data_IF_368752051854
#
_entry.id   IF_368752051854
#
_cell.length_a   1.000
_cell.length_b   1.000
_cell.length_c   1.000
_cell.angle_alpha   90.00
_cell.angle_beta   90.00
_cell.angle_gamma   90.00
#
_symmetry.space_group_name_H-M   'P 1'
#
loop_
_entity.id
_entity.type
_entity.pdbx_description
1 polymer ?
#
# COMPACT_ATOMS: atom_id res chain seq x y z
N UNK A 1 -69.33 26.56 -37.00
CA UNK A 1 -70.33 26.99 -38.50
C UNK A 1 -70.11 28.51 -38.66
N UNK A 2 -69.82 28.63 -39.70
CA UNK A 2 -69.74 29.92 -40.89
C UNK A 2 -68.36 30.88 -40.55
N UNK A 3 -67.31 30.70 -41.51
CA UNK A 3 -67.82 31.10 -42.85
C UNK A 3 -67.25 32.57 -42.84
N UNK A 4 -66.00 32.76 -43.66
CA UNK A 4 -65.21 33.86 -44.34
C UNK A 4 -66.40 35.15 -44.49
N UNK A 5 -65.86 36.20 -45.04
CA UNK A 5 -66.01 37.34 -45.76
C UNK A 5 -65.54 38.59 -45.78
N UNK A 6 -64.46 38.77 -46.41
CA UNK A 6 -64.42 39.15 -48.11
C UNK A 6 -63.75 41.02 -47.74
N UNK A 7 -62.78 40.90 -48.53
CA UNK A 7 -62.79 42.33 -49.32
C UNK A 7 -62.02 43.62 -49.10
N UNK A 8 -60.78 43.67 -49.21
CA UNK A 8 -60.49 44.81 -50.67
C UNK A 8 -60.93 45.99 -50.21
N UNK A 9 -59.80 47.20 -49.99
CA UNK A 9 -60.00 48.54 -51.00
C UNK A 9 -58.26 48.73 -50.86
N UNK A 10 -57.44 49.00 -52.17
CA UNK A 10 -57.70 50.23 -53.11
C UNK A 10 -57.13 51.23 -52.23
N UNK A 11 -56.29 52.33 -52.72
CA UNK A 11 -55.48 52.49 -54.09
C UNK A 11 -53.92 53.09 -53.72
N UNK A 12 -52.78 52.92 -53.83
CA UNK A 12 -52.40 53.71 -55.43
C UNK A 12 -51.07 54.88 -54.59
N UNK A 13 -49.94 54.38 -55.21
CA UNK A 13 -49.08 55.30 -55.93
C UNK A 13 -48.22 56.78 -54.79
N UNK A 14 -47.24 57.30 -54.51
CA UNK A 14 -45.94 57.16 -55.57
C UNK A 14 -44.75 56.20 -55.34
N UNK A 15 -43.71 56.18 -56.77
CA UNK A 15 -42.09 55.80 -56.61
C UNK A 15 -41.56 56.61 -56.20
N UNK A 16 -40.22 56.31 -55.81
CA UNK A 16 -38.71 56.72 -56.13
C UNK A 16 -38.14 56.35 -55.53
N UNK A 17 -37.27 55.52 -56.21
CA UNK A 17 -36.19 54.58 -56.31
C UNK A 17 -35.05 55.23 -57.53
N UNK A 18 -33.56 55.55 -57.29
CA UNK A 18 -32.77 54.59 -57.75
C UNK A 18 -31.48 54.83 -56.59
N UNK A 19 -31.29 53.61 -56.18
CA UNK A 19 -29.72 53.04 -55.99
C UNK A 19 -29.09 53.69 -54.72
N UNK A 20 -28.52 53.00 -53.84
CA UNK A 20 -27.25 52.20 -53.42
C UNK A 20 -27.54 51.26 -52.80
N UNK A 21 -26.58 50.34 -53.46
CA UNK A 21 -26.58 48.62 -53.14
C UNK A 21 -25.83 48.90 -52.32
N UNK A 22 -25.92 48.57 -51.04
CA UNK A 22 -25.08 47.81 -49.95
C UNK A 22 -25.27 46.66 -49.04
N UNK A 23 -24.66 45.20 -49.41
CA UNK A 23 -25.19 44.29 -49.27
C UNK A 23 -24.97 43.89 -47.63
N UNK A 24 -25.63 43.28 -46.77
CA UNK A 24 -25.39 42.17 -45.81
C UNK A 24 -26.47 41.61 -45.64
N UNK A 25 -26.37 40.61 -45.85
CA UNK A 25 -26.93 39.08 -45.98
C UNK A 25 -25.90 38.85 -44.18
N UNK A 26 -26.52 38.85 -43.07
CA UNK A 26 -26.04 38.50 -42.01
C UNK A 26 -27.02 37.44 -41.03
N UNK A 27 -26.94 36.22 -42.08
CA UNK A 27 -27.09 34.67 -41.56
C UNK A 27 -25.73 34.29 -41.24
N UNK A 28 -25.43 34.60 -39.55
CA UNK A 28 -24.51 33.78 -39.00
C UNK A 28 -24.94 32.45 -38.40
N UNK A 29 -24.40 31.68 -39.91
CA UNK A 29 -24.02 30.12 -39.29
C UNK A 29 -23.65 30.00 -38.89
N UNK A 30 -23.45 29.31 -37.15
CA UNK A 30 -22.45 28.66 -36.62
C UNK A 30 -22.08 27.51 -37.58
N UNK A 31 -21.17 27.43 -38.31
CA UNK A 31 -20.18 26.59 -38.47
C UNK A 31 -18.31 26.62 -37.89
N UNK A 32 -18.87 25.60 -37.07
CA UNK A 32 -17.61 25.62 -35.95
C UNK A 32 -16.86 24.59 -37.19
N UNK A 33 -15.52 25.67 -37.59
CA UNK A 33 -14.87 24.36 -38.51
C UNK A 33 -14.52 23.01 -38.03
N UNK A 34 -14.59 22.37 -38.83
CA UNK A 34 -13.92 20.76 -38.25
C UNK A 34 -12.48 20.83 -37.70
N UNK A 35 -11.64 21.67 -38.14
CA UNK A 35 -10.38 22.04 -37.63
C UNK A 35 -10.16 22.23 -36.28
N UNK A 36 -11.08 22.97 -36.18
CA UNK A 36 -11.18 24.11 -35.17
C UNK A 36 -11.70 22.83 -33.33
N UNK A 37 -12.57 22.14 -33.76
CA UNK A 37 -13.25 20.40 -32.99
C UNK A 37 -12.26 19.46 -32.79
N UNK A 38 -11.09 19.17 -33.60
CA UNK A 38 -9.91 18.71 -33.40
C UNK A 38 -9.30 19.07 -32.42
N UNK A 39 -8.68 20.32 -32.51
CA UNK A 39 -7.48 21.33 -31.95
C UNK A 39 -8.11 21.52 -30.32
N UNK A 40 -9.69 21.76 -30.39
CA UNK A 40 -10.16 21.12 -29.03
C UNK A 40 -9.87 20.08 -28.45
N UNK A 41 -10.32 19.11 -29.08
CA UNK A 41 -10.44 17.21 -28.55
C UNK A 41 -8.79 17.04 -28.11
N UNK A 42 -7.88 17.40 -28.93
CA UNK A 42 -6.63 16.89 -29.01
C UNK A 42 -5.52 17.39 -27.60
N UNK A 43 -5.81 19.47 -27.61
CA UNK A 43 -6.18 19.80 -26.00
C UNK A 43 -6.48 19.34 -24.61
N UNK A 44 -7.59 18.76 -24.94
CA UNK A 44 -8.35 17.77 -24.22
C UNK A 44 -7.59 17.01 -23.67
N UNK A 45 -7.72 16.13 -24.73
CA UNK A 45 -6.72 14.51 -24.49
C UNK A 45 -5.32 15.14 -23.85
N UNK A 46 -4.96 16.10 -23.89
CA UNK A 46 -3.30 15.95 -23.42
C UNK A 46 -3.36 16.75 -22.97
N UNK A 47 -3.98 17.16 -21.97
CA UNK A 47 -4.70 18.02 -20.87
C UNK A 47 -4.74 17.16 -19.56
N UNK A 48 -5.84 15.73 -19.84
CA UNK A 48 -6.27 14.69 -19.51
C UNK A 48 -5.00 13.93 -19.18
N UNK A 49 -3.95 13.56 -20.38
CA UNK A 49 -2.73 13.03 -20.07
C UNK A 49 -2.14 13.72 -19.31
N UNK A 50 -1.72 14.92 -18.90
CA UNK A 50 -1.12 15.45 -18.26
C UNK A 50 -1.42 15.64 -16.42
N UNK A 51 -2.72 15.41 -16.32
CA UNK A 51 -3.54 15.02 -15.17
C UNK A 51 -3.18 14.07 -14.88
N UNK A 52 -3.42 12.70 -15.50
CA UNK A 52 -3.21 11.59 -15.12
C UNK A 52 -1.93 11.08 -14.49
N UNK A 53 -0.57 11.70 -15.27
CA UNK A 53 0.69 11.12 -14.92
C UNK A 53 1.36 12.03 -13.87
N UNK A 54 0.55 13.24 -13.68
CA UNK A 54 0.52 14.07 -12.05
C UNK A 54 0.32 13.01 -11.27
N UNK A 55 -1.09 12.68 -11.36
CA UNK A 55 -1.72 11.51 -10.52
C UNK A 55 -0.69 10.45 -10.06
N UNK A 56 -0.13 10.02 -10.86
CA UNK A 56 0.47 8.76 -11.38
C UNK A 56 1.97 9.00 -10.29
N UNK A 57 2.93 10.25 -10.79
CA UNK A 57 3.58 10.66 -10.13
C UNK A 57 3.31 10.85 -8.59
N UNK A 58 2.64 11.32 -8.17
CA UNK A 58 2.05 11.91 -6.97
C UNK A 58 1.85 9.84 -6.12
N UNK A 59 1.49 9.17 -6.80
CA UNK A 59 1.34 7.48 -6.08
C UNK A 59 2.77 6.96 -5.94
N UNK A 60 3.28 7.23 -6.59
CA UNK A 60 4.92 6.94 -6.74
C UNK A 60 5.96 7.71 -5.45
N UNK A 61 5.54 8.56 -5.66
CA UNK A 61 5.93 9.41 -4.45
C UNK A 61 5.29 9.19 -2.95
N UNK A 62 4.44 9.13 -2.77
CA UNK A 62 3.58 8.43 -1.97
C UNK A 62 4.18 7.07 -1.31
N UNK A 63 4.52 6.06 -2.40
CA UNK A 63 5.14 4.74 -2.25
C UNK A 63 6.41 5.05 -1.76
N UNK A 64 6.77 5.47 -2.40
CA UNK A 64 8.38 5.62 -2.06
C UNK A 64 8.73 6.36 -0.50
N UNK A 65 7.78 7.44 -0.06
CA UNK A 65 7.74 7.51 1.33
C UNK A 65 7.80 6.72 2.33
N UNK A 66 6.42 5.78 1.83
CA UNK A 66 5.83 4.86 2.85
C UNK A 66 7.03 3.70 2.94
N UNK A 67 7.68 3.24 1.75
CA UNK A 67 8.82 2.05 1.71
C UNK A 67 9.72 2.69 2.43
N UNK A 68 10.28 3.69 2.22
CA UNK A 68 11.65 4.67 3.08
C UNK A 68 11.13 4.39 4.67
N UNK A 69 9.83 4.89 5.32
CA UNK A 69 9.86 4.83 6.59
C UNK A 69 9.31 3.15 6.85
N UNK A 70 9.20 2.39 6.53
CA UNK A 70 9.42 0.66 6.14
C UNK A 70 10.79 0.21 6.62
N UNK A 71 11.29 0.52 5.83
CA UNK A 71 12.95 0.68 5.89
C UNK A 71 13.83 1.18 6.85
N UNK A 72 13.52 2.15 7.58
CA UNK A 72 13.91 2.62 8.68
C UNK A 72 13.00 1.93 9.79
N UNK A 73 11.83 1.56 9.74
CA UNK A 73 11.55 0.96 11.08
C UNK A 73 11.75 -0.18 11.31
N UNK A 74 12.44 -1.39 10.41
CA UNK A 74 13.15 -2.59 10.06
C UNK A 74 14.49 -2.18 10.25
N UNK A 75 14.92 -1.39 10.12
CA UNK A 75 16.64 -1.03 10.54
C UNK A 75 16.87 -1.04 11.83
N UNK A 76 15.33 0.07 12.86
CA UNK A 76 15.39 -0.14 13.83
C UNK A 76 15.27 -1.65 14.36
N UNK A 77 14.07 -2.08 14.48
CA UNK A 77 14.01 -3.81 14.97
C UNK A 77 15.23 -4.70 14.76
N UNK A 78 15.76 -4.87 13.52
CA UNK A 78 17.54 -5.58 13.36
C UNK A 78 18.38 -4.55 14.41
N UNK A 79 18.91 -3.44 14.50
CA UNK A 79 19.42 -3.35 15.58
C UNK A 79 18.86 -3.85 16.70
N UNK A 80 17.35 -3.66 17.40
CA UNK A 80 17.26 -4.44 18.51
C UNK A 80 17.69 -5.25 18.72
N UNK A 81 17.34 -6.45 17.87
CA UNK A 81 17.55 -8.02 17.59
C UNK A 81 19.10 -8.35 17.69
N UNK A 82 20.01 -7.74 17.06
CA UNK A 82 21.88 -7.39 17.43
C UNK A 82 22.13 -7.26 18.86
N UNK A 83 21.72 -6.26 19.19
CA UNK A 83 21.46 -5.91 21.03
C UNK A 83 21.13 -7.19 21.75
N UNK A 84 20.42 -7.57 21.47
CA UNK A 84 19.28 -8.84 22.34
C UNK A 84 20.14 -9.89 22.02
N UNK A 85 20.37 -10.08 21.14
CA UNK A 85 21.49 -11.68 20.89
C UNK A 85 23.26 -11.56 21.39
N UNK A 86 23.54 -10.26 21.61
CA UNK A 86 24.41 -10.23 21.90
C UNK A 86 24.35 -10.39 23.58
N UNK A 87 23.55 -9.94 24.45
CA UNK A 87 23.00 -10.14 25.53
C UNK A 87 22.85 -11.38 25.76
N UNK A 88 21.99 -12.18 24.95
CA UNK A 88 21.97 -13.52 25.10
C UNK A 88 22.90 -14.36 25.01
N UNK A 89 23.62 -14.01 23.78
CA UNK A 89 25.71 -14.62 24.04
C UNK A 89 26.35 -14.50 25.38
N UNK A 90 26.07 -13.68 26.13
CA UNK A 90 27.34 -12.93 26.90
C UNK A 90 26.25 -13.72 28.39
N UNK A 91 25.02 -14.16 28.22
CA UNK A 91 24.34 -14.57 29.45
C UNK A 91 25.01 -16.11 29.17
N UNK A 92 24.93 -16.75 27.82
CA UNK A 92 24.99 -17.83 27.82
C UNK A 92 26.56 -18.34 28.09
N UNK A 93 27.38 -17.75 27.70
CA UNK A 93 28.72 -17.83 27.58
C UNK A 93 29.16 -17.75 28.86
N UNK A 94 28.53 -16.61 29.89
CA UNK A 94 28.49 -16.96 31.66
C UNK A 94 27.68 -18.14 31.89
N UNK A 95 26.44 -18.81 31.72
CA UNK A 95 26.41 -20.27 31.60
C UNK A 95 27.16 -21.26 31.83
N UNK A 96 27.79 -21.28 30.14
CA UNK A 96 28.69 -22.45 29.83
C UNK A 96 30.11 -22.55 30.40
N UNK A 97 30.63 -21.59 31.07
CA UNK A 97 31.76 -21.62 32.19
C UNK A 97 31.53 -22.52 33.09
N UNK A 98 30.26 -23.11 33.70
CA UNK A 98 30.54 -23.86 34.82
C UNK A 98 30.10 -25.17 34.60
N UNK A 99 30.43 -26.03 33.46
CA UNK A 99 30.51 -27.59 33.03
C UNK A 99 31.87 -28.13 32.98
N UNK A 100 32.97 -27.50 32.77
CA UNK A 100 34.45 -28.65 32.75
C UNK A 100 34.64 -29.15 33.98
N UNK A 101 34.86 -28.33 35.04
CA UNK A 101 34.56 -29.08 36.21
C UNK A 101 33.67 -30.15 37.21
N UNK A 102 32.46 -30.61 36.48
CA UNK A 102 31.53 -31.24 36.95
C UNK A 102 31.31 -32.01 36.09
N UNK A 103 31.53 -33.27 36.88
CA UNK A 103 31.15 -34.34 36.24
C UNK A 103 29.46 -35.05 36.87
N UNK A 104 28.17 -34.77 36.12
CA UNK A 104 27.41 -35.46 36.79
C UNK A 104 27.22 -37.35 36.71
N UNK A 105 27.20 -37.66 37.41
CA UNK A 105 26.76 -39.39 37.71
C UNK A 105 25.15 -40.00 38.29
N UNK A 106 24.69 -40.82 38.01
CA UNK A 106 23.53 -41.50 38.44
C UNK A 106 23.78 -41.82 39.81
N UNK A 107 22.50 -41.91 40.30
CA UNK A 107 22.42 -41.95 41.87
C UNK A 107 22.67 -41.24 42.70
N UNK A 108 22.70 -41.34 43.81
CA UNK A 108 22.48 -39.97 44.96
C UNK A 108 24.22 -40.67 45.84
N UNK A 109 24.70 -39.81 46.04
CA UNK A 109 25.81 -39.76 46.90
C UNK A 109 25.58 -39.33 48.11
N UNK A 110 26.31 -40.08 49.18
CA UNK A 110 25.90 -39.13 51.06
C UNK A 110 27.47 -38.14 50.69
N UNK A 111 27.09 -37.17 51.28
CA UNK A 111 27.96 -35.77 51.17
C UNK A 111 27.99 -35.24 50.28
N UNK A 112 27.39 -34.99 48.97
CA UNK A 112 27.49 -34.66 47.96
C UNK A 112 26.13 -34.10 47.20
N UNK A 113 26.60 -33.18 46.42
CA UNK A 113 25.03 -32.60 46.24
C UNK A 113 24.29 -33.35 44.98
N UNK A 114 23.44 -33.63 45.32
CA UNK A 114 22.22 -34.68 44.31
C UNK A 114 21.14 -33.86 43.88
N UNK A 115 20.64 -34.15 42.94
CA UNK A 115 19.13 -33.51 42.36
C UNK A 115 18.33 -34.97 41.64
N UNK A 116 17.36 -34.84 41.90
CA UNK A 116 16.56 -35.29 40.88
C UNK A 116 16.06 -35.11 40.08
N UNK A 117 15.84 -36.02 38.53
CA UNK A 117 15.63 -35.50 37.23
C UNK A 117 14.56 -36.01 36.83
N UNK A 118 13.77 -35.41 36.67
CA UNK A 118 11.94 -36.57 36.39
C UNK A 118 12.22 -36.01 34.70
N UNK A 119 11.71 -36.93 34.18
CA UNK A 119 11.74 -37.28 32.61
C UNK A 119 10.39 -38.10 32.35
N UNK A 120 9.73 -37.67 31.21
CA UNK A 120 8.83 -38.25 30.66
C UNK A 120 9.27 -39.29 29.78
N UNK A 121 9.19 -40.42 28.94
CA UNK A 121 9.20 -40.94 27.66
C UNK A 121 8.83 -41.71 27.49
N UNK A 122 8.53 -41.74 25.71
CA UNK A 122 7.74 -42.86 25.37
C UNK A 122 7.69 -44.36 25.60
N UNK A 123 7.20 -45.01 26.58
CA UNK A 123 7.03 -46.41 27.51
C UNK A 123 6.42 -47.21 26.51
N UNK A 124 6.25 -47.27 25.48
CA UNK A 124 5.74 -48.58 24.16
C UNK A 124 4.24 -48.29 23.60
N UNK A 125 3.42 -49.05 23.34
CA UNK A 125 2.17 -48.77 23.24
C UNK A 125 1.36 -47.84 24.02
N UNK A 126 1.37 -48.62 25.24
CA UNK A 126 0.72 -48.08 26.39
C UNK A 126 0.37 -46.60 27.55
N UNK A 127 1.87 -45.90 26.55
CA UNK A 127 1.67 -44.43 26.70
C UNK A 127 3.17 -43.48 27.13
N UNK A 128 3.01 -43.01 28.07
CA UNK A 128 3.96 -41.61 28.69
C UNK A 128 4.47 -42.45 30.16
N UNK A 129 5.73 -43.01 30.11
CA UNK A 129 6.03 -43.28 31.17
C UNK A 129 6.99 -42.19 31.86
N UNK A 130 6.58 -41.86 33.28
CA UNK A 130 7.10 -40.72 33.69
C UNK A 130 8.49 -41.55 34.70
N UNK A 131 9.88 -41.09 34.65
CA UNK A 131 10.59 -41.37 35.45
C UNK A 131 11.19 -40.62 36.40
N UNK A 132 11.55 -40.64 37.35
CA UNK A 132 12.31 -40.07 38.60
C UNK A 132 13.93 -40.85 38.61
N UNK A 133 14.91 -40.28 38.25
CA UNK A 133 16.12 -40.52 38.51
C UNK A 133 17.43 -39.62 39.32
N UNK A 134 17.84 -39.84 40.40
CA UNK A 134 18.69 -39.17 41.19
C UNK A 134 20.00 -38.88 40.41
N UNK A 135 20.85 -37.91 40.18
CA UNK A 135 21.69 -37.08 39.89
C UNK A 135 22.79 -36.94 41.09
N UNK A 136 24.04 -36.88 40.94
CA UNK A 136 24.71 -36.28 41.99
C UNK A 136 26.10 -35.38 40.83
N UNK A 137 26.20 -34.64 41.41
CA UNK A 137 27.46 -33.13 41.01
C UNK A 137 28.32 -34.04 41.86
N UNK A 138 29.54 -34.55 40.44
CA UNK A 138 31.18 -34.54 41.25
C UNK A 138 31.81 -33.04 40.89
N UNK A 139 32.43 -32.84 41.83
CA UNK A 139 33.95 -31.96 41.24
C UNK A 139 34.99 -32.59 40.89
N UNK A 140 35.54 -32.58 39.26
CA UNK A 140 36.42 -33.06 38.74
C UNK A 140 37.90 -32.49 39.33
#
# INVERSE_FOLDING_TARGET
MSQESTRVRITKLCPDNPRVNEQRENKDTWTTSPQMHEQKKSKGKAQKKRRSSLEIAGKIERNAKWIKTKIREIKVRNARKRKAALLEKEINKKRRIKSRNYRVIRGKQEGKPSFLVCSSRRGGPEGIVHTHEWRTILYK
#
